data_IF_306965332574
#
_entry.id   IF_306965332574
#
_cell.length_a   1.000
_cell.length_b   1.000
_cell.length_c   1.000
_cell.angle_alpha   90.00
_cell.angle_beta   90.00
_cell.angle_gamma   90.00
#
_symmetry.space_group_name_H-M   'P 1'
#
loop_
_entity.id
_entity.type
_entity.pdbx_description
1 polymer ?
#
# COMPACT_ATOMS: atom_id res chain seq x y z
N UNK A 1 13.05 0.17 2.78
CA UNK A 1 11.62 0.45 3.28
C UNK A 1 11.16 -0.07 1.97
N UNK A 2 9.87 -0.44 1.97
CA UNK A 2 9.37 -0.26 0.87
C UNK A 2 7.72 0.22 1.05
N UNK A 3 7.43 0.86 -0.59
CA UNK A 3 6.23 2.08 -0.03
C UNK A 3 5.36 1.10 -0.33
N UNK A 4 4.09 1.49 0.21
CA UNK A 4 2.43 0.58 0.26
C UNK A 4 1.86 0.74 -1.63
N UNK A 5 2.21 2.17 -2.13
CA UNK A 5 2.55 2.32 -3.55
C UNK A 5 3.21 0.91 -4.08
N UNK A 6 4.25 0.76 -3.68
CA UNK A 6 4.99 -0.31 -4.65
C UNK A 6 4.21 -1.95 -4.26
N UNK A 7 3.83 -2.13 -2.90
CA UNK A 7 3.25 -3.40 -2.87
C UNK A 7 1.53 -3.46 -3.65
N UNK A 8 0.87 -2.52 -3.32
CA UNK A 8 -0.79 -2.06 -4.36
C UNK A 8 -0.08 -2.51 -5.59
N UNK A 9 0.88 -1.78 -6.44
CA UNK A 9 1.18 -2.20 -7.71
C UNK A 9 1.66 -3.22 -7.88
N UNK A 10 2.11 -4.22 -7.01
CA UNK A 10 2.93 -5.42 -7.82
C UNK A 10 1.67 -6.55 -7.45
N UNK A 11 1.02 -6.33 -6.18
CA UNK A 11 -0.23 -7.54 -6.00
C UNK A 11 -1.24 -7.24 -6.37
N UNK A 12 -1.92 -6.02 -6.17
CA UNK A 12 -3.53 -5.59 -6.75
C UNK A 12 -3.63 -6.63 -8.22
N UNK A 13 -2.56 -6.76 -9.30
CA UNK A 13 -2.97 -7.44 -10.27
C UNK A 13 -3.13 -9.08 -9.92
N UNK A 14 -2.86 -9.64 -8.95
CA UNK A 14 -2.98 -11.30 -8.73
C UNK A 14 -4.64 -10.89 -7.85
N UNK A 15 -4.32 -10.23 -6.43
CA UNK A 15 -5.91 -9.67 -5.72
C UNK A 15 -7.00 -9.74 -6.79
N UNK A 16 -7.26 -8.96 -7.96
CA UNK A 16 -7.99 -8.67 -8.62
C UNK A 16 -8.51 -9.90 -9.68
N UNK A 17 -6.97 -10.90 -10.15
CA UNK A 17 -7.31 -11.77 -10.82
C UNK A 17 -8.18 -13.17 -10.04
N UNK A 18 -7.98 -13.26 -8.65
CA UNK A 18 -8.02 -14.30 -7.70
C UNK A 18 -9.46 -13.96 -6.65
N UNK A 19 -9.72 -12.22 -6.44
CA UNK A 19 -10.99 -12.05 -5.89
C UNK A 19 -11.33 -10.78 -6.64
N UNK A 20 -11.55 -10.44 -7.27
CA UNK A 20 -12.12 -9.54 -8.21
C UNK A 20 -13.22 -9.83 -8.35
N UNK A 21 -13.94 -10.21 -8.77
CA UNK A 21 -15.48 -10.40 -8.46
C UNK A 21 -15.88 -10.39 -7.13
N UNK A 22 -15.25 -10.14 -5.65
CA UNK A 22 -15.59 -10.82 -4.79
C UNK A 22 -15.81 -9.36 -4.43
N UNK A 23 -14.84 -8.22 -4.55
CA UNK A 23 -14.41 -7.23 -4.34
C UNK A 23 -15.63 -6.05 -4.63
N UNK A 24 -16.24 -5.45 -3.97
CA UNK A 24 -16.90 -4.49 -3.76
C UNK A 24 -16.15 -3.06 -4.46
N UNK A 25 -17.28 -2.15 -5.02
CA UNK A 25 -16.95 -0.94 -5.75
C UNK A 25 -15.76 0.01 -4.76
N UNK A 26 -16.17 0.11 -3.54
CA UNK A 26 -15.28 0.87 -2.57
C UNK A 26 -13.73 0.41 -2.22
N UNK A 27 -13.90 -0.72 -2.40
CA UNK A 27 -12.53 -1.77 -1.85
C UNK A 27 -11.73 -1.63 -2.87
N UNK A 28 -12.38 -1.87 -4.67
CA UNK A 28 -11.54 -1.56 -5.77
C UNK A 28 -11.03 0.00 -5.90
N UNK A 29 -11.83 1.29 -5.39
CA UNK A 29 -11.60 2.38 -4.88
C UNK A 29 -10.13 2.66 -4.29
N UNK A 30 -10.35 2.28 -3.45
CA UNK A 30 -9.68 2.27 -2.26
C UNK A 30 -8.05 2.17 -2.51
N UNK A 31 -8.04 0.66 -3.36
CA UNK A 31 -6.71 0.41 -3.78
C UNK A 31 -6.03 1.64 -4.78
N UNK A 32 -6.96 1.88 -5.66
CA UNK A 32 -6.35 3.05 -6.51
C UNK A 32 -5.79 4.58 -5.44
N UNK A 33 -7.01 4.74 -4.77
CA UNK A 33 -6.08 5.44 -3.73
C UNK A 33 -4.61 4.88 -2.58
N UNK A 34 -4.68 3.99 -2.59
CA UNK A 34 -3.75 3.45 -1.85
C UNK A 34 -2.60 3.82 -2.65
N UNK A 35 -2.52 3.64 -3.75
CA UNK A 35 -1.57 4.25 -5.11
C UNK A 35 -0.77 5.57 -4.97
N UNK A 36 -1.88 6.59 -4.49
CA UNK A 36 -1.70 7.60 -4.54
C UNK A 36 -1.31 8.44 -3.32
N UNK A 37 -1.46 7.83 -1.58
CA UNK A 37 -1.09 7.99 -0.62
C UNK A 37 0.61 7.17 -0.71
N UNK A 38 1.24 7.81 -0.68
CA UNK A 38 2.09 7.84 -0.67
C UNK A 38 3.37 7.40 -1.93
N UNK A 39 2.87 8.46 -2.77
CA UNK A 39 3.90 8.95 -3.91
C UNK A 39 5.40 9.76 -3.45
N UNK A 40 6.05 9.32 -4.27
CA UNK A 40 7.48 10.52 -4.18
C UNK A 40 7.32 12.16 -3.01
N UNK A 41 6.26 12.55 -3.63
CA UNK A 41 5.67 13.93 -2.82
C UNK A 41 5.08 13.80 -1.30
N UNK A 42 5.24 12.24 -1.18
CA UNK A 42 3.98 12.68 0.50
C UNK A 42 5.00 12.83 1.23
N UNK A 43 5.21 12.82 2.63
CA UNK A 43 6.36 13.12 3.77
C UNK A 43 6.48 11.67 4.28
N UNK A 44 7.76 11.64 3.90
CA UNK A 44 8.37 10.24 4.39
C UNK A 44 7.41 9.66 5.93
N UNK A 45 7.02 8.85 6.30
CA UNK A 45 6.52 8.40 8.06
C UNK A 45 7.67 7.82 8.37
N UNK A 46 8.52 9.16 9.21
CA UNK A 46 9.83 8.66 9.99
C UNK A 46 9.00 8.24 11.37
N UNK A 47 8.73 7.02 10.81
CA UNK A 47 9.08 6.04 12.23
C UNK A 47 10.23 5.45 12.00
N UNK A 48 10.95 6.55 12.98
CA UNK A 48 12.21 5.85 13.88
C UNK A 48 11.38 5.37 15.17
N UNK A 49 11.49 3.63 14.85
CA UNK A 49 11.29 3.32 16.46
C UNK A 49 12.22 3.61 17.43
N UNK A 50 12.45 4.15 18.48
CA UNK A 50 13.69 4.88 19.32
C UNK A 50 14.27 3.48 20.25
N UNK A 51 13.43 2.47 19.93
CA UNK A 51 13.84 1.04 20.86
C UNK A 51 14.25 0.05 20.49
N UNK A 52 14.04 -0.10 18.87
CA UNK A 52 14.44 -1.05 17.89
C UNK A 52 16.00 -1.36 18.10
N UNK A 53 17.00 -0.53 18.02
CA UNK A 53 18.36 -0.83 18.11
C UNK A 53 18.61 -1.30 19.74
N UNK A 54 18.01 -1.64 20.75
CA UNK A 54 18.75 -2.04 21.67
C UNK A 54 18.64 -3.84 21.53
N UNK A 55 19.19 -4.89 20.49
CA UNK A 55 19.54 -6.08 20.80
C UNK A 55 20.82 -6.47 20.82
#
# INVERSE_FOLDING_TARGET
MMRLADIVSQYTPALLEQYGHELLSSQRKALSVFQLCRSASAPKMLLSCDGCEQG
#
